data_IF_399593106301
#
_entry.id   IF_399593106301
#
_cell.length_a   1.000
_cell.length_b   1.000
_cell.length_c   1.000
_cell.angle_alpha   90.00
_cell.angle_beta   90.00
_cell.angle_gamma   90.00
#
_symmetry.space_group_name_H-M   'P 1'
#
loop_
_entity.id
_entity.type
_entity.pdbx_description
1 polymer ?
#
# COMPACT_ATOMS: atom_id res chain seq x y z
N UNK A 1 -6.20 5.82 18.18
CA UNK A 1 -5.80 4.45 17.69
C UNK A 1 -5.85 4.46 15.95
N UNK A 2 -4.98 4.98 15.31
CA UNK A 2 -4.90 4.66 13.79
C UNK A 2 -5.24 3.89 12.89
N UNK A 3 -6.76 3.73 12.16
CA UNK A 3 -6.57 2.85 11.31
C UNK A 3 -6.44 3.15 9.80
N UNK A 4 -5.56 2.37 9.09
CA UNK A 4 -4.76 2.52 7.46
C UNK A 4 -6.10 2.27 6.71
N UNK A 5 -6.09 3.95 5.92
CA UNK A 5 -7.61 3.54 4.92
C UNK A 5 -6.98 3.00 3.13
N UNK A 6 -5.50 3.05 3.17
CA UNK A 6 -5.26 1.72 2.02
C UNK A 6 -3.91 1.32 2.35
N UNK A 7 -3.56 -0.10 1.75
CA UNK A 7 -2.49 -0.65 1.72
C UNK A 7 -1.66 -0.15 -0.18
N UNK A 8 -0.72 0.03 -0.22
CA UNK A 8 0.05 -0.33 -1.26
C UNK A 8 1.21 -1.47 -0.92
N UNK A 9 0.94 -2.15 -2.22
CA UNK A 9 2.36 -3.70 -2.21
C UNK A 9 2.89 -3.36 -3.38
N UNK A 10 4.78 -3.26 -3.53
CA UNK A 10 5.57 -3.73 -4.25
C UNK A 10 5.42 -4.81 -5.15
N UNK A 11 5.80 -4.95 -6.32
CA UNK A 11 5.42 -6.22 -7.13
C UNK A 11 6.86 -7.23 -6.73
N UNK A 12 7.60 -7.09 -6.08
CA UNK A 12 8.71 -7.58 -5.67
C UNK A 12 8.62 -7.94 -4.13
N UNK A 13 7.63 -7.77 -3.60
CA UNK A 13 7.54 -7.97 -2.27
C UNK A 13 7.47 -9.38 -2.49
N UNK A 14 8.07 -9.62 -1.13
CA UNK A 14 8.20 -11.55 -0.86
C UNK A 14 6.52 -11.98 -0.58
N UNK A 15 6.47 -13.26 -1.11
CA UNK A 15 4.89 -13.82 -1.23
C UNK A 15 4.79 -14.00 0.34
N UNK A 16 4.89 -14.57 0.87
CA UNK A 16 4.92 -14.83 2.40
C UNK A 16 4.02 -13.62 3.30
N UNK A 17 5.27 -12.42 3.12
CA UNK A 17 4.67 -10.93 3.49
C UNK A 17 3.88 -10.52 2.76
N UNK A 18 3.34 -10.67 1.50
CA UNK A 18 2.82 -9.92 0.77
C UNK A 18 1.36 -10.76 0.91
N UNK A 19 1.11 -12.13 1.27
CA UNK A 19 0.16 -12.81 1.96
C UNK A 19 -0.37 -12.09 3.31
N UNK A 20 0.49 -12.10 4.35
CA UNK A 20 0.12 -11.91 5.78
C UNK A 20 -0.18 -10.52 5.46
N UNK A 21 0.26 -9.38 4.72
CA UNK A 21 -0.40 -7.66 4.61
C UNK A 21 -1.93 -8.05 4.00
N UNK A 22 -1.67 -8.68 2.84
CA UNK A 22 -3.35 -8.94 2.59
C UNK A 22 -4.27 -9.30 3.56
N UNK A 23 -3.75 -10.31 4.48
CA UNK A 23 -5.30 -11.12 5.22
C UNK A 23 -5.41 -9.80 6.33
N UNK A 24 -4.46 -9.28 6.49
CA UNK A 24 -4.90 -8.21 7.90
C UNK A 24 -5.62 -7.69 7.55
N UNK A 25 -5.13 -6.63 5.94
CA UNK A 25 -5.72 -5.79 5.55
C UNK A 25 -7.67 -6.42 5.51
N UNK A 26 -7.31 -7.33 4.43
CA UNK A 26 -9.01 -8.05 4.53
C UNK A 26 -9.55 -8.17 5.54
N UNK A 27 -9.00 -8.65 7.37
CA UNK A 27 -10.04 -8.75 8.52
C UNK A 27 -10.25 -7.28 8.87
N UNK A 28 -9.32 -5.87 8.69
CA UNK A 28 -9.59 -4.55 8.68
C UNK A 28 -10.32 -3.96 7.37
N UNK A 29 -11.01 -4.69 6.64
CA UNK A 29 -12.04 -4.36 5.31
C UNK A 29 -10.63 -2.69 4.56
N UNK A 30 -9.48 -2.89 4.62
CA UNK A 30 -8.91 -2.24 4.25
C UNK A 30 -8.44 -2.53 2.69
N UNK A 31 -8.14 -1.63 1.41
CA UNK A 31 -8.25 -1.51 0.18
C UNK A 31 -6.34 -2.12 0.04
N UNK A 32 -6.16 -3.12 -1.02
CA UNK A 32 -4.94 -3.27 -1.34
C UNK A 32 -4.78 -2.87 -2.46
N UNK A 33 -3.37 -2.04 -2.62
CA UNK A 33 -3.38 -2.07 -4.37
C UNK A 33 -2.03 -2.48 -4.85
N UNK A 34 -1.90 -3.53 -5.78
CA UNK A 34 -0.87 -3.67 -5.83
C UNK A 34 -0.15 -2.68 -6.79
N UNK A 35 1.71 -2.46 -6.37
CA UNK A 35 1.63 -1.26 -7.27
C UNK A 35 2.39 -2.18 -8.56
N UNK A 36 2.94 -2.19 -9.67
CA UNK A 36 3.55 -2.49 -10.62
C UNK A 36 5.13 -2.56 -10.64
N UNK A 37 5.41 -1.41 -10.18
CA UNK A 37 6.60 -1.52 -9.56
C UNK A 37 7.43 -1.95 -8.94
N UNK A 38 8.79 -1.89 -8.86
CA UNK A 38 9.14 -2.81 -7.28
C UNK A 38 9.85 -1.77 -6.27
N UNK A 39 10.02 -2.59 -4.99
CA UNK A 39 10.50 -1.44 -4.42
C UNK A 39 11.47 -0.34 -4.30
N UNK A 40 12.39 -0.62 -5.12
CA UNK A 40 13.48 0.71 -5.36
C UNK A 40 12.49 1.61 -6.10
N UNK A 41 11.44 1.27 -6.65
CA UNK A 41 10.69 2.14 -7.61
C UNK A 41 9.41 2.81 -6.84
N UNK A 42 8.76 2.24 -6.08
CA UNK A 42 8.46 2.33 -4.64
C UNK A 42 8.95 3.64 -3.80
N UNK A 43 10.02 3.43 -3.41
CA UNK A 43 10.66 4.01 -2.24
C UNK A 43 10.91 5.34 -2.89
N UNK A 44 11.59 5.43 -3.85
CA UNK A 44 11.73 6.63 -4.46
C UNK A 44 10.49 7.51 -5.10
N UNK A 45 9.19 6.88 -5.63
CA UNK A 45 8.24 7.93 -5.01
C UNK A 45 7.78 8.59 -4.12
N UNK A 46 8.22 7.56 -2.88
CA UNK A 46 7.51 8.12 -1.65
C UNK A 46 8.82 9.07 -1.11
N UNK A 47 9.46 9.68 -1.88
CA UNK A 47 10.99 10.36 -1.66
C UNK A 47 11.99 10.14 -0.88
N UNK A 48 12.48 8.28 -0.47
CA UNK A 48 13.01 7.67 0.00
C UNK A 48 14.10 6.92 -0.51
N UNK A 49 15.41 7.03 0.31
CA UNK A 49 16.39 6.84 -0.37
C UNK A 49 17.03 5.04 -0.40
N UNK A 50 15.82 4.46 0.71
CA UNK A 50 15.95 3.33 0.64
C UNK A 50 14.42 2.19 -0.02
N UNK A 51 14.73 0.97 -0.09
CA UNK A 51 13.55 0.55 -0.33
C UNK A 51 11.87 0.21 0.54
N UNK A 52 11.03 0.34 -0.34
CA UNK A 52 9.82 0.25 0.45
C UNK A 52 8.85 -1.09 -0.16
N UNK A 53 8.92 -2.28 0.34
CA UNK A 53 8.27 -3.13 0.09
C UNK A 53 6.50 -2.73 0.54
N UNK A 54 6.14 -2.18 1.20
CA UNK A 54 4.85 -2.26 1.73
C UNK A 54 4.49 -0.03 2.31
N UNK A 55 3.53 0.20 1.80
CA UNK A 55 3.32 1.75 2.07
C UNK A 55 2.03 1.46 2.68
N UNK A 56 1.62 2.25 3.70
CA UNK A 56 0.16 2.31 4.64
C UNK A 56 -0.29 4.03 4.73
N UNK A 57 -1.33 4.10 4.00
CA UNK A 57 -1.73 5.37 4.42
C UNK A 57 -2.78 5.63 5.50
N UNK A 58 -2.22 6.33 6.26
CA UNK A 58 -3.60 6.79 7.41
C UNK A 58 -4.44 7.47 7.32
N UNK A 59 -3.44 8.15 6.72
CA UNK A 59 -4.32 9.53 6.37
C UNK A 59 -4.01 10.46 4.80
N UNK A 60 -5.13 10.47 3.77
CA UNK A 60 -4.63 10.88 2.48
C UNK A 60 -4.13 12.55 2.44
N UNK A 61 -4.75 12.98 3.51
CA UNK A 61 -4.34 14.70 3.40
C UNK A 61 -5.43 15.06 1.63
N UNK A 62 -4.80 15.84 1.12
CA UNK A 62 -5.04 16.78 -0.15
C UNK A 62 -4.79 15.75 -1.49
N UNK A 63 -4.32 14.73 -1.08
CA UNK A 63 -4.50 13.30 -1.71
C UNK A 63 -5.60 12.65 -2.46
N UNK A 64 -5.77 12.67 -3.71
CA UNK A 64 -7.05 11.49 -4.64
C UNK A 64 -6.20 10.00 -4.37
N UNK A 65 -5.41 9.66 -3.64
CA UNK A 65 -4.49 8.43 -3.72
C UNK A 65 -5.64 7.35 -3.56
N UNK A 66 -6.72 7.79 -2.29
CA UNK A 66 -7.67 6.53 -1.76
C UNK A 66 -9.04 6.69 -3.03
N UNK A 67 -9.06 7.65 -4.07
CA UNK A 67 -9.96 7.24 -5.15
C UNK A 67 -9.43 6.68 -5.99
N UNK A 68 -8.41 6.58 -6.16
CA UNK A 68 -7.54 5.58 -7.18
C UNK A 68 -7.94 3.96 -7.57
N UNK A 69 -8.13 3.63 -6.33
CA UNK A 69 -8.81 2.36 -6.23
C UNK A 69 -10.30 1.54 -6.51
N UNK A 70 -10.64 0.57 -6.80
CA UNK A 70 -11.81 0.48 -7.17
C UNK A 70 -12.70 -0.45 -6.25
N UNK A 71 -12.20 0.32 -4.53
CA UNK A 71 -13.18 -0.11 -3.54
C UNK A 71 -13.97 1.38 -3.14
N UNK A 72 -14.22 2.36 -4.05
CA UNK A 72 -15.08 3.27 -4.13
C UNK A 72 -16.18 3.73 -5.12
N UNK A 73 -17.07 2.71 -5.08
CA UNK A 73 -17.95 2.45 -6.14
C UNK A 73 -18.76 1.29 -4.86
#
# INVERSE_FOLDING_TARGET
LFTAKLVILANNCPPLRKSEIEYYAMLAKITVHHYHGNNVDLGTACGKYFRVCCLSIIDPGDSDIINATPAGQ
#
